data_IF_159533327413
#
_entry.id   IF_159533327413
#
_cell.length_a   1.000
_cell.length_b   1.000
_cell.length_c   1.000
_cell.angle_alpha   90.00
_cell.angle_beta   90.00
_cell.angle_gamma   90.00
#
_symmetry.space_group_name_H-M   'P 1'
#
loop_
_entity.id
_entity.type
_entity.pdbx_description
1 polymer ?
#
# COMPACT_ATOMS: atom_id res chain seq x y z
N UNK A 1 -39.41 6.20 -13.18
CA UNK A 1 -37.73 6.49 -13.66
C UNK A 1 -37.47 5.43 -12.71
N UNK A 2 -37.54 4.74 -11.39
CA UNK A 2 -36.98 3.51 -10.82
C UNK A 2 -37.39 1.92 -11.37
N UNK A 3 -38.12 2.77 -12.38
CA UNK A 3 -38.55 1.01 -12.98
C UNK A 3 -38.19 0.80 -14.26
N UNK A 4 -37.09 1.62 -14.70
CA UNK A 4 -36.72 1.52 -16.04
C UNK A 4 -35.17 1.14 -15.63
N UNK A 5 -34.42 1.20 -14.44
CA UNK A 5 -33.29 0.66 -13.93
C UNK A 5 -33.37 -0.60 -13.40
N UNK A 6 -34.30 -1.33 -13.63
CA UNK A 6 -34.06 -3.22 -13.08
C UNK A 6 -32.79 -3.71 -14.32
N UNK A 7 -32.03 -4.77 -13.42
CA UNK A 7 -31.16 -5.18 -14.47
C UNK A 7 -31.88 -5.63 -15.94
N UNK A 8 -32.89 -6.50 -16.11
CA UNK A 8 -33.40 -7.00 -17.04
C UNK A 8 -33.81 -5.83 -18.28
N UNK A 9 -33.74 -4.18 -17.84
CA UNK A 9 -34.03 -3.19 -18.92
C UNK A 9 -32.78 -1.96 -19.04
N UNK A 10 -31.67 -3.25 -18.67
CA UNK A 10 -30.75 -2.12 -18.70
C UNK A 10 -29.50 -3.04 -19.60
N UNK A 11 -29.08 -2.38 -20.81
CA UNK A 11 -27.76 -3.34 -21.37
C UNK A 11 -27.17 -3.79 -21.27
N UNK A 12 -26.19 -4.72 -21.66
CA UNK A 12 -25.07 -5.37 -21.42
C UNK A 12 -24.03 -4.34 -21.42
N UNK A 13 -23.97 -3.89 -22.04
CA UNK A 13 -22.76 -2.58 -22.35
C UNK A 13 -23.54 -1.35 -21.09
N UNK A 14 -24.42 -0.98 -20.76
CA UNK A 14 -24.10 -0.31 -19.15
C UNK A 14 -24.14 -1.39 -18.54
N UNK A 15 -24.47 -2.60 -18.15
CA UNK A 15 -23.66 -3.86 -17.02
C UNK A 15 -22.42 -3.51 -16.71
N UNK A 16 -21.47 -3.77 -17.75
CA UNK A 16 -20.68 -3.73 -18.06
C UNK A 16 -19.70 -2.30 -17.25
N UNK A 17 -19.93 -1.36 -17.40
CA UNK A 17 -19.82 -0.58 -16.89
C UNK A 17 -19.71 -0.26 -15.14
N UNK A 18 -20.79 -1.09 -14.87
CA UNK A 18 -21.01 -1.53 -13.33
C UNK A 18 -20.43 -2.46 -12.71
N UNK A 19 -19.34 -2.75 -13.69
CA UNK A 19 -18.39 -4.13 -13.22
C UNK A 19 -17.95 -3.85 -11.83
N UNK A 20 -16.99 -2.73 -11.76
CA UNK A 20 -16.03 -1.98 -10.90
C UNK A 20 -17.35 -1.56 -9.36
N UNK A 21 -18.54 -1.11 -9.78
CA UNK A 21 -19.24 -0.51 -8.81
C UNK A 21 -19.57 -1.52 -7.36
N UNK A 22 -19.39 -0.22 -6.11
CA UNK A 22 -20.19 -1.09 -4.84
C UNK A 22 -21.49 -1.71 -5.25
N UNK A 23 -21.76 -2.98 -4.73
CA UNK A 23 -22.81 -3.73 -4.76
C UNK A 23 -23.17 -3.58 -3.12
N UNK A 24 -24.63 -3.79 -3.29
CA UNK A 24 -24.96 -3.07 -2.08
C UNK A 24 -25.93 -4.31 -1.43
N UNK A 25 -26.08 -5.35 -0.73
CA UNK A 25 -26.79 -6.63 -0.39
C UNK A 25 -27.37 -6.46 0.77
N UNK A 26 -28.21 -7.21 0.69
CA UNK A 26 -29.39 -6.83 2.13
C UNK A 26 -28.75 -7.90 3.37
N UNK A 27 -28.21 -8.68 2.92
CA UNK A 27 -27.06 -9.30 3.95
C UNK A 27 -25.56 -9.44 3.84
N UNK A 28 -25.08 -9.67 5.28
CA UNK A 28 -23.74 -10.28 5.07
C UNK A 28 -23.13 -11.80 4.57
N UNK A 29 -24.05 -12.69 4.45
CA UNK A 29 -23.39 -13.78 3.49
C UNK A 29 -23.58 -13.62 2.13
N UNK A 30 -24.83 -12.49 1.58
CA UNK A 30 -24.89 -12.37 0.02
C UNK A 30 -23.43 -11.63 0.01
N UNK A 31 -22.99 -10.53 0.66
CA UNK A 31 -22.06 -9.78 0.76
C UNK A 31 -20.96 -10.82 0.96
N UNK A 32 -20.35 -11.73 1.38
CA UNK A 32 -19.22 -13.01 1.27
C UNK A 32 -19.37 -13.38 0.36
N UNK A 33 -20.52 -14.13 -0.07
CA UNK A 33 -20.77 -15.08 -1.45
C UNK A 33 -20.32 -13.89 -2.63
N UNK A 34 -20.58 -12.98 -3.12
CA UNK A 34 -19.97 -12.12 -3.56
C UNK A 34 -19.08 -11.71 -3.68
N UNK A 35 -17.87 -11.60 -2.52
CA UNK A 35 -16.68 -11.02 -2.03
C UNK A 35 -15.89 -11.95 -2.62
N UNK A 36 -16.20 -13.50 -2.07
CA UNK A 36 -15.05 -14.88 -2.31
C UNK A 36 -15.27 -15.10 -3.81
N UNK A 37 -16.49 -14.67 -4.63
CA UNK A 37 -16.63 -14.82 -5.59
C UNK A 37 -15.46 -14.02 -7.07
N UNK A 38 -15.84 -13.12 -6.04
CA UNK A 38 -14.55 -11.84 -6.71
C UNK A 38 -13.13 -12.07 -6.62
N UNK A 39 -12.94 -12.96 -5.26
CA UNK A 39 -11.60 -13.03 -5.08
C UNK A 39 -11.01 -14.47 -6.16
N UNK A 40 -12.05 -15.26 -6.41
CA UNK A 40 -11.63 -16.14 -7.41
C UNK A 40 -11.36 -16.50 -8.36
N UNK A 41 -12.43 -15.01 -8.78
CA UNK A 41 -12.17 -14.74 -10.09
C UNK A 41 -10.83 -13.73 -10.38
N UNK A 42 -10.54 -12.82 -9.51
CA UNK A 42 -9.15 -12.61 -9.43
C UNK A 42 -8.31 -13.39 -9.04
N UNK A 43 -8.05 -14.58 -8.63
CA UNK A 43 -7.07 -15.67 -8.53
C UNK A 43 -7.06 -16.52 -9.85
N UNK A 44 -7.66 -16.57 -10.88
CA UNK A 44 -7.81 -17.29 -11.91
C UNK A 44 -7.10 -16.12 -12.85
N UNK A 45 -6.77 -15.42 -12.43
CA UNK A 45 -5.57 -13.55 -13.04
C UNK A 45 -6.46 -12.86 -13.88
N UNK A 46 -5.94 -11.84 -14.22
CA UNK A 46 -6.16 -11.19 -15.39
C UNK A 46 -5.10 -11.59 -16.39
N UNK A 47 -4.06 -11.86 -16.21
CA UNK A 47 -2.71 -12.01 -17.04
C UNK A 47 -2.62 -13.53 -17.18
N UNK A 48 -3.46 -14.35 -16.86
CA UNK A 48 -3.35 -15.96 -16.95
C UNK A 48 -2.87 -16.53 -15.98
N UNK A 49 -2.10 -15.98 -15.19
CA UNK A 49 -1.11 -16.94 -14.35
C UNK A 49 -2.31 -16.69 -12.68
N UNK A 50 -2.53 -17.60 -12.09
CA UNK A 50 -2.85 -18.34 -11.20
C UNK A 50 -2.35 -17.50 -9.87
N UNK A 51 -2.78 -15.98 -9.34
CA UNK A 51 -2.56 -15.35 -8.63
C UNK A 51 -2.83 -16.04 -6.41
N UNK A 52 -2.10 -16.63 -5.77
CA UNK A 52 -2.40 -17.21 -4.71
C UNK A 52 -2.95 -16.32 -3.76
N UNK A 53 -4.19 -16.81 -2.63
CA UNK A 53 -4.58 -16.17 -2.33
C UNK A 53 -4.42 -16.41 -0.51
N UNK A 54 -4.07 -15.18 -0.16
CA UNK A 54 -3.59 -15.25 1.28
C UNK A 54 -4.47 -15.00 1.93
N UNK A 55 -4.65 -16.20 3.35
CA UNK A 55 -5.69 -16.58 4.28
C UNK A 55 -4.71 -15.85 5.80
N UNK A 56 -5.39 -15.13 6.13
CA UNK A 56 -4.76 -14.57 6.83
C UNK A 56 -6.08 -15.07 8.46
N UNK A 57 -5.60 -16.00 9.33
CA UNK A 57 -5.69 -16.24 10.65
C UNK A 57 -6.39 -15.42 11.56
N UNK A 58 -7.28 -14.68 12.10
CA UNK A 58 -7.14 -13.95 13.66
C UNK A 58 -6.92 -14.60 14.51
N UNK A 59 -5.81 -14.11 15.46
CA UNK A 59 -5.41 -14.57 16.89
C UNK A 59 -6.20 -13.93 17.83
N UNK A 60 -6.88 -15.21 18.50
CA UNK A 60 -7.96 -14.81 19.43
C UNK A 60 -7.34 -15.23 20.61
N UNK A 61 -7.57 -14.28 21.76
CA UNK A 61 -7.02 -13.97 23.18
C UNK A 61 -7.28 -14.60 24.15
N UNK A 62 -8.73 -15.19 23.98
CA UNK A 62 -9.40 -16.23 24.51
C UNK A 62 -10.06 -17.28 23.72
N UNK A 63 -10.68 -18.20 24.18
CA UNK A 63 -11.96 -19.05 23.66
C UNK A 63 -13.33 -18.26 23.45
N UNK A 64 -13.93 -17.18 24.15
CA UNK A 64 -14.70 -16.39 23.92
C UNK A 64 -14.89 -15.75 22.74
N UNK A 65 -13.16 -15.14 22.68
CA UNK A 65 -13.48 -14.01 21.53
C UNK A 65 -13.22 -14.87 20.02
N UNK A 66 -12.90 -16.48 20.43
CA UNK A 66 -12.73 -17.30 19.06
C UNK A 66 -14.13 -17.54 19.20
N UNK A 67 -14.98 -17.59 19.58
CA UNK A 67 -16.95 -17.80 19.60
C UNK A 67 -16.99 -16.47 19.19
N UNK A 68 -16.96 -15.22 19.38
CA UNK A 68 -17.36 -14.13 19.43
C UNK A 68 -18.04 -13.91 17.83
N UNK A 69 -19.34 -13.05 17.57
CA UNK A 69 -19.86 -12.96 15.95
C UNK A 69 -18.77 -11.89 15.87
N UNK A 70 -18.76 -11.51 14.49
CA UNK A 70 -18.07 -10.37 13.72
C UNK A 70 -18.28 -9.33 14.28
N UNK A 71 -19.63 -9.00 14.56
CA UNK A 71 -19.99 -7.85 15.08
C UNK A 71 -19.51 -7.03 16.24
N UNK A 72 -19.28 -8.40 17.28
CA UNK A 72 -18.89 -8.12 18.18
C UNK A 72 -17.22 -7.91 18.48
N UNK A 73 -16.96 -7.87 17.14
CA UNK A 73 -15.06 -8.26 16.81
C UNK A 73 -15.45 -6.84 15.67
N UNK A 74 -15.90 -6.01 15.71
CA UNK A 74 -16.21 -4.75 14.91
C UNK A 74 -15.22 -4.83 13.78
N UNK A 75 -16.40 -5.74 13.01
CA UNK A 75 -16.65 -6.90 11.99
C UNK A 75 -15.02 -6.80 11.46
N UNK A 76 -14.28 -7.74 12.40
CA UNK A 76 -13.36 -8.59 12.22
C UNK A 76 -13.32 -9.79 11.68
N UNK A 77 -13.51 -10.28 10.29
CA UNK A 77 -13.56 -11.80 10.23
C UNK A 77 -12.36 -12.59 11.10
N UNK A 78 -13.05 -13.98 11.47
CA UNK A 78 -11.94 -14.92 11.61
C UNK A 78 -10.87 -15.48 10.26
N UNK A 79 -11.01 -15.17 9.41
CA UNK A 79 -10.71 -15.47 8.15
C UNK A 79 -10.85 -14.64 7.37
N UNK A 80 -9.57 -13.63 7.62
CA UNK A 80 -9.41 -12.67 5.83
C UNK A 80 -8.69 -13.13 4.86
N UNK A 81 -9.26 -13.07 3.67
CA UNK A 81 -8.78 -13.46 2.56
C UNK A 81 -8.47 -12.26 1.30
N UNK A 82 -7.11 -12.23 1.05
CA UNK A 82 -6.29 -11.05 0.31
C UNK A 82 -5.95 -11.96 -1.19
N UNK A 83 -5.81 -11.14 -2.08
CA UNK A 83 -5.54 -11.39 -3.46
C UNK A 83 -4.75 -10.20 -3.38
N UNK A 84 -3.82 -10.19 -4.34
CA UNK A 84 -3.08 -8.68 -5.39
C UNK A 84 -4.33 -8.58 -6.44
N UNK A 85 -4.43 -7.44 -6.15
CA UNK A 85 -4.82 -6.86 -6.73
C UNK A 85 -6.93 -6.47 -6.30
N UNK A 86 -6.83 -7.06 -4.98
CA UNK A 86 -8.09 -6.95 -4.55
C UNK A 86 -8.30 -6.12 -3.49
N UNK A 87 -9.99 -5.03 -4.12
CA UNK A 87 -10.33 -3.71 -3.63
C UNK A 87 -10.67 -4.14 -2.13
N UNK A 88 -10.57 -3.50 -1.11
CA UNK A 88 -10.42 -3.21 0.19
C UNK A 88 -11.13 -2.00 0.79
N UNK A 89 -11.45 -1.95 1.50
CA UNK A 89 -12.04 -1.22 2.58
C UNK A 89 -11.51 -1.05 4.02
N UNK A 90 -11.20 0.07 4.38
CA UNK A 90 -10.49 0.00 5.61
C UNK A 90 -11.40 0.59 6.79
N UNK A 91 -11.25 -0.45 7.58
CA UNK A 91 -12.43 -0.34 8.28
C UNK A 91 -12.68 0.38 9.70
N UNK A 92 -10.85 0.94 10.29
CA UNK A 92 -10.74 2.18 11.51
C UNK A 92 -9.78 3.10 10.72
N UNK A 93 -10.06 4.01 11.66
CA UNK A 93 -9.08 5.27 11.76
C UNK A 93 -7.77 5.10 11.80
N UNK A 94 -6.51 5.25 10.81
CA UNK A 94 -5.03 4.98 10.82
C UNK A 94 -4.20 6.15 10.92
N UNK A 95 -4.75 6.98 10.21
CA UNK A 95 -4.70 8.73 9.95
C UNK A 95 -5.57 9.35 8.97
N UNK A 96 -6.13 10.09 9.54
CA UNK A 96 -7.04 10.73 9.39
C UNK A 96 -6.96 11.75 8.49
N UNK A 97 -5.70 12.15 9.09
CA UNK A 97 -5.08 14.15 8.46
C UNK A 97 -4.74 13.54 6.77
N UNK A 98 -4.36 12.47 6.48
CA UNK A 98 -3.48 11.83 5.18
C UNK A 98 -4.71 10.99 4.48
N UNK A 99 -5.98 11.35 4.93
CA UNK A 99 -7.16 10.21 4.53
C UNK A 99 -7.15 8.74 4.73
N UNK A 100 -6.64 8.33 5.25
CA UNK A 100 -6.85 6.78 6.10
C UNK A 100 -7.90 6.46 7.00
N UNK A 101 -9.27 6.35 6.48
CA UNK A 101 -9.83 6.81 7.90
C UNK A 101 -11.07 5.59 7.05
N UNK A 102 -11.78 5.52 8.66
CA UNK A 102 -12.88 4.22 8.29
C UNK A 102 -13.64 4.71 7.23
N UNK A 103 -13.75 3.43 5.88
CA UNK A 103 -14.83 3.52 4.67
C UNK A 103 -13.78 3.95 3.71
N UNK A 104 -12.15 4.19 3.88
CA UNK A 104 -11.31 4.60 2.88
C UNK A 104 -10.97 3.38 2.18
N UNK A 105 -10.91 3.46 0.43
CA UNK A 105 -11.54 2.58 -0.02
C UNK A 105 -9.96 2.46 -0.89
N UNK A 106 -9.70 0.80 -1.23
CA UNK A 106 -8.08 0.95 -1.83
C UNK A 106 -7.86 -0.28 -2.45
N UNK A 107 -6.60 -0.49 -3.02
CA UNK A 107 -6.28 -2.13 -3.43
C UNK A 107 -5.35 -2.42 -2.75
N UNK A 108 -5.24 -3.78 -2.88
CA UNK A 108 -3.98 -4.64 -2.35
C UNK A 108 -3.11 -4.90 -3.91
N UNK A 109 -1.76 -4.19 -3.26
CA UNK A 109 -0.40 -4.02 -4.43
C UNK A 109 0.32 -5.47 -4.21
N UNK A 110 0.76 -5.41 -2.74
CA UNK A 110 1.27 -6.67 -2.75
C UNK A 110 0.91 -7.32 -1.25
N UNK A 111 2.08 -8.57 -1.46
CA UNK A 111 1.56 -9.52 0.12
C UNK A 111 3.22 -10.15 0.03
N UNK A 112 3.62 -9.23 1.43
CA UNK A 112 5.15 -9.91 1.53
C UNK A 112 5.14 -10.77 2.52
N UNK A 113 5.76 -12.09 3.06
CA UNK A 113 5.74 -12.99 3.85
C UNK A 113 7.36 -13.00 4.22
N UNK A 114 8.21 -12.94 5.01
CA UNK A 114 9.16 -13.45 5.80
C UNK A 114 9.53 -14.52 5.35
N UNK A 115 10.78 -15.19 5.13
CA UNK A 115 11.61 -16.59 4.77
C UNK A 115 10.36 -17.69 5.56
N UNK A 116 10.37 -17.43 6.58
CA UNK A 116 10.25 -18.54 7.85
C UNK A 116 8.93 -18.50 8.21
N UNK A 117 7.60 -17.42 7.80
CA UNK A 117 6.73 -16.79 8.33
C UNK A 117 5.90 -17.42 7.31
N UNK A 118 4.99 -17.90 7.01
CA UNK A 118 3.92 -18.64 6.43
C UNK A 118 2.53 -18.36 6.25
N UNK A 119 2.10 -18.21 8.02
CA UNK A 119 0.96 -18.08 8.54
C UNK A 119 0.24 -16.60 8.60
N UNK A 120 1.77 -15.65 8.80
CA UNK A 120 1.34 -14.20 8.81
C UNK A 120 2.01 -13.25 8.06
N UNK A 121 1.14 -12.68 7.04
CA UNK A 121 2.28 -11.25 6.04
C UNK A 121 2.94 -10.44 7.00
N UNK A 122 4.51 -10.43 6.54
CA UNK A 122 5.19 -9.62 7.05
C UNK A 122 4.53 -7.48 7.41
N UNK A 123 4.31 -7.87 5.49
CA UNK A 123 3.41 -6.27 5.06
C UNK A 123 2.54 -6.53 3.84
N UNK A 124 1.51 -5.99 4.24
CA UNK A 124 0.31 -5.70 3.32
C UNK A 124 0.41 -4.69 2.56
N UNK A 125 1.05 -4.31 1.10
CA UNK A 125 0.77 -3.07 0.50
C UNK A 125 -0.70 -2.73 -0.35
N UNK A 126 -1.14 -1.70 0.34
CA UNK A 126 -1.88 -1.15 0.16
C UNK A 126 -1.90 0.07 -0.98
N UNK A 127 -2.68 -0.06 -1.91
CA UNK A 127 -2.90 1.99 -2.30
C UNK A 127 -4.31 2.38 -2.20
N UNK A 128 -4.35 3.65 -1.29
CA UNK A 128 -5.65 4.12 -1.01
C UNK A 128 -6.22 5.14 -1.70
N UNK A 129 -7.29 5.31 -2.46
CA UNK A 129 -8.01 6.78 -3.03
C UNK A 129 -7.48 7.92 -2.52
N UNK A 130 -7.97 8.08 -1.63
CA UNK A 130 -7.71 9.08 -0.07
C UNK A 130 -6.54 9.57 0.25
N UNK A 131 -5.77 8.85 -0.28
CA UNK A 131 -4.20 8.63 0.79
C UNK A 131 -3.49 9.49 -0.19
N UNK A 132 -2.88 10.72 0.78
CA UNK A 132 -2.25 12.07 0.36
C UNK A 132 -0.94 12.13 1.35
N UNK A 133 -0.69 10.76 1.79
CA UNK A 133 1.02 11.02 2.76
C UNK A 133 1.92 10.29 1.74
N UNK A 134 3.04 10.11 2.16
CA UNK A 134 4.37 9.40 1.35
C UNK A 134 3.38 8.47 0.79
N UNK A 135 4.39 8.01 -0.26
CA UNK A 135 4.01 6.32 -1.13
C UNK A 135 5.28 5.68 -1.38
N UNK A 136 5.45 5.11 -0.81
CA UNK A 136 6.34 3.56 -1.55
C UNK A 136 6.33 3.66 -2.75
N UNK A 137 5.31 3.44 -3.50
CA UNK A 137 5.14 3.19 -5.25
C UNK A 137 5.58 4.85 -5.90
N UNK A 138 7.05 4.94 -6.52
CA UNK A 138 7.19 5.84 -7.33
C UNK A 138 6.30 6.97 -8.03
N UNK A 139 5.56 6.09 -8.92
CA UNK A 139 4.32 6.34 -9.73
C UNK A 139 2.84 6.79 -9.73
N UNK A 140 2.39 6.29 -8.24
CA UNK A 140 1.12 6.57 -8.35
C UNK A 140 0.87 7.98 -7.44
N UNK A 141 0.48 9.00 -8.53
CA UNK A 141 0.54 10.02 -8.47
C UNK A 141 1.25 11.01 -7.56
N UNK A 142 2.00 11.21 -6.85
CA UNK A 142 2.70 12.48 -5.82
C UNK A 142 3.94 12.87 -6.61
N UNK A 143 4.09 14.11 -6.22
CA UNK A 143 5.19 14.97 -7.47
C UNK A 143 6.30 14.66 -7.58
N UNK A 144 6.85 14.62 -8.74
CA UNK A 144 8.25 14.42 -8.87
C UNK A 144 8.89 15.82 -8.72
N UNK A 145 9.77 16.76 -8.40
CA UNK A 145 10.04 18.07 -8.85
C UNK A 145 10.83 17.77 -10.01
N UNK A 146 10.69 18.45 -11.05
CA UNK A 146 11.35 18.78 -12.70
C UNK A 146 13.09 19.54 -12.17
N UNK A 147 13.03 20.26 -11.37
CA UNK A 147 14.19 21.10 -10.86
C UNK A 147 13.95 21.60 -9.61
N UNK A 148 15.44 21.49 -8.75
CA UNK A 148 15.55 21.97 -7.76
C UNK A 148 16.91 22.41 -7.07
N UNK A 149 16.67 23.77 -6.65
CA UNK A 149 17.76 23.83 -5.85
C UNK A 149 17.85 24.02 -4.39
N UNK A 150 19.03 23.28 -3.69
CA UNK A 150 19.22 22.58 -2.91
C UNK A 150 20.53 23.60 -1.70
N UNK A 151 19.62 24.28 -0.96
CA UNK A 151 20.85 24.70 0.54
C UNK A 151 20.58 23.74 1.20
N UNK A 152 21.60 23.69 1.69
CA UNK A 152 22.29 22.13 2.40
C UNK A 152 22.22 23.10 4.40
N UNK A 153 22.59 24.00 4.05
CA UNK A 153 23.10 25.04 5.44
C UNK A 153 23.78 24.21 6.36
N UNK A 154 23.98 25.02 7.38
CA UNK A 154 25.14 24.12 8.72
C UNK A 154 24.22 23.25 9.45
N UNK A 155 22.52 23.13 9.22
CA UNK A 155 22.35 21.74 10.08
C UNK A 155 21.04 21.22 9.24
N UNK A 156 20.75 20.29 9.01
CA UNK A 156 19.53 19.65 8.63
C UNK A 156 18.31 19.86 9.76
N UNK A 157 17.22 20.48 9.88
CA UNK A 157 15.86 20.39 9.79
C UNK A 157 15.67 19.22 10.63
N UNK A 158 15.61 18.15 9.65
CA UNK A 158 15.34 16.82 9.76
C UNK A 158 16.01 15.80 8.95
N UNK A 159 15.98 14.54 9.77
CA UNK A 159 17.81 13.78 9.18
C UNK A 159 17.09 13.19 7.96
N UNK A 160 17.90 13.02 6.75
CA UNK A 160 18.28 12.96 5.85
C UNK A 160 17.60 13.72 4.60
N UNK A 161 16.90 14.81 4.59
CA UNK A 161 16.55 15.55 3.88
C UNK A 161 17.80 16.28 2.73
N UNK A 162 18.71 16.06 3.19
CA UNK A 162 19.75 16.79 2.29
C UNK A 162 19.27 15.13 1.12
N UNK A 163 19.65 13.97 1.29
CA UNK A 163 19.48 12.74 0.48
C UNK A 163 18.07 12.89 0.01
N UNK A 164 17.29 13.01 0.49
CA UNK A 164 15.31 13.22 -0.16
C UNK A 164 15.49 14.08 -1.19
N UNK A 165 16.18 15.33 -0.71
CA UNK A 165 15.81 16.13 -1.59
C UNK A 165 17.24 16.47 -3.03
N UNK A 166 18.38 15.59 -2.91
CA UNK A 166 18.95 15.13 -3.97
C UNK A 166 18.22 13.89 -4.63
N UNK A 167 17.42 13.15 -4.34
CA UNK A 167 17.09 11.98 -4.88
C UNK A 167 15.63 12.13 -5.41
N UNK A 168 15.00 13.66 -5.12
CA UNK A 168 13.89 14.11 -5.77
C UNK A 168 13.85 14.41 -7.39
N UNK A 169 15.64 14.45 -7.78
CA UNK A 169 15.78 15.48 -9.08
C UNK A 169 16.27 13.97 -9.98
N UNK A 170 15.20 13.57 -11.39
CA UNK A 170 15.92 12.82 -12.16
C UNK A 170 16.85 13.15 -12.96
N UNK A 171 17.60 14.46 -12.85
CA UNK A 171 18.69 15.03 -13.85
C UNK A 171 20.07 16.07 -12.86
N UNK A 172 20.73 15.58 -13.52
CA UNK A 172 21.97 16.32 -12.42
C UNK A 172 21.93 18.07 -13.12
N UNK A 173 21.72 17.91 -14.21
CA UNK A 173 20.81 19.52 -14.99
C UNK A 173 20.44 20.41 -14.46
N UNK A 174 19.14 19.83 -14.08
CA UNK A 174 18.18 20.23 -13.32
C UNK A 174 18.65 20.36 -11.52
N UNK A 175 19.76 20.03 -10.81
CA UNK A 175 19.89 20.02 -9.92
C UNK A 175 20.80 21.43 -9.44
N UNK A 176 20.96 22.10 -8.51
CA UNK A 176 21.45 23.34 -8.01
C UNK A 176 21.81 23.11 -6.58
N UNK A 177 22.96 23.17 -6.05
CA UNK A 177 23.70 22.81 -4.77
C UNK A 177 24.39 23.86 -4.69
N UNK A 178 23.60 24.57 -3.10
CA UNK A 178 24.00 26.05 -2.49
C UNK A 178 25.52 25.59 -2.14
N UNK A 179 26.34 26.76 -2.23
CA UNK A 179 27.76 26.10 -1.26
C UNK A 179 27.67 25.96 -0.11
N UNK A 180 28.33 24.57 0.69
CA UNK A 180 28.26 24.22 1.75
C UNK A 180 29.74 24.24 2.20
N UNK A 181 30.40 23.55 3.48
CA UNK A 181 31.56 23.47 4.22
C UNK A 181 32.03 22.05 3.84
N UNK A 182 32.66 21.56 3.06
CA UNK A 182 33.65 20.14 2.53
C UNK A 182 33.34 19.54 3.56
N UNK A 183 33.53 19.74 4.81
CA UNK A 183 33.81 18.82 5.99
C UNK A 183 32.81 18.55 6.95
N UNK A 184 31.41 18.75 6.23
CA UNK A 184 29.70 18.27 6.63
C UNK A 184 29.71 17.23 5.49
N UNK A 185 30.36 16.76 4.50
CA UNK A 185 30.20 15.45 3.87
C UNK A 185 30.54 14.85 4.39
N UNK A 186 31.86 14.64 4.88
CA UNK A 186 32.43 13.48 6.00
C UNK A 186 31.93 13.29 7.11
N UNK A 187 31.33 14.46 7.36
CA UNK A 187 30.59 13.75 9.35
C UNK A 187 29.03 13.40 8.59
N UNK A 188 28.82 13.14 7.62
CA UNK A 188 27.33 12.32 7.49
C UNK A 188 27.65 11.52 6.68
N UNK A 189 28.70 10.96 6.37
CA UNK A 189 29.22 9.56 5.61
C UNK A 189 29.49 8.82 6.91
N UNK A 190 29.83 9.45 7.85
CA UNK A 190 30.77 8.62 8.82
C UNK A 190 29.48 8.22 10.23
N UNK A 191 28.47 8.99 9.73
CA UNK A 191 27.54 8.88 11.09
C UNK A 191 26.64 7.29 10.99
N UNK A 192 26.83 6.99 11.82
CA UNK A 192 26.51 5.76 12.31
C UNK A 192 24.90 4.60 11.13
N UNK A 193 24.10 5.54 11.11
CA UNK A 193 22.94 5.46 10.42
C UNK A 193 22.98 5.19 9.09
N UNK A 194 23.86 6.07 8.78
CA UNK A 194 24.46 6.26 7.37
C UNK A 194 24.83 4.43 6.85
N UNK A 195 25.74 3.91 7.54
CA UNK A 195 26.68 3.27 7.97
C UNK A 195 25.32 1.97 7.65
N UNK A 196 24.49 1.79 8.57
CA UNK A 196 23.72 0.88 8.76
C UNK A 196 22.76 0.57 7.15
N UNK A 197 22.23 2.16 6.51
CA UNK A 197 21.52 2.11 5.25
C UNK A 197 22.46 1.93 4.18
N UNK A 198 24.16 1.91 4.45
CA UNK A 198 24.78 1.08 3.58
C UNK A 198 25.31 -0.20 3.42
N UNK A 199 24.64 -0.72 4.62
CA UNK A 199 25.28 -2.05 4.56
C UNK A 199 23.65 -3.11 4.36
N UNK A 200 22.72 -2.41 4.67
CA UNK A 200 21.27 -2.60 4.25
C UNK A 200 21.11 -2.44 2.35
N UNK A 201 21.73 -1.64 1.72
CA UNK A 201 21.66 -1.11 0.41
C UNK A 201 22.72 -2.08 -0.63
N UNK A 202 23.86 -2.41 0.22
CA UNK A 202 24.75 -3.76 -0.08
C UNK A 202 24.33 -4.83 0.27
N UNK A 203 23.39 -4.94 0.88
CA UNK A 203 22.40 -6.74 1.33
C UNK A 203 21.30 -6.81 0.14
N UNK A 204 20.34 -5.36 -0.89
CA UNK A 204 19.96 -5.54 -1.24
C UNK A 204 20.40 -5.73 -2.95
N UNK A 205 21.64 -5.36 -3.10
CA UNK A 205 22.18 -5.64 -4.50
C UNK A 205 22.75 -7.13 -4.62
N UNK A 206 23.08 -7.97 -3.38
CA UNK A 206 23.65 -8.62 -3.90
C UNK A 206 22.58 -9.73 -3.77
N UNK A 207 21.35 -9.86 -3.23
CA UNK A 207 19.88 -10.92 -3.82
C UNK A 207 19.63 -10.50 -4.70
N UNK A 208 20.22 -9.90 -5.82
CA UNK A 208 19.44 -9.23 -7.11
C UNK A 208 18.02 -8.79 -7.24
N UNK A 209 17.84 -8.36 -6.43
CA UNK A 209 16.57 -7.68 -5.90
C UNK A 209 17.08 -6.42 -6.25
N UNK A 210 16.69 -6.37 -8.05
CA UNK A 210 16.51 -4.88 -8.63
C UNK A 210 15.31 -4.16 -8.23
N UNK A 211 16.12 -3.06 -7.39
CA UNK A 211 15.22 -1.60 -7.08
C UNK A 211 14.08 -1.98 -5.91
N UNK A 212 13.72 -1.38 -5.12
CA UNK A 212 14.37 0.15 -3.94
C UNK A 212 14.59 0.23 -2.76
N UNK A 213 15.61 0.46 -2.21
CA UNK A 213 16.06 1.23 -1.05
C UNK A 213 15.32 1.58 -0.50
N UNK A 214 15.47 1.21 1.16
CA UNK A 214 14.80 2.29 2.07
C UNK A 214 15.70 2.76 2.80
N UNK A 215 15.79 4.28 3.39
CA UNK A 215 15.88 5.00 4.38
C UNK A 215 17.00 4.96 5.25
#
# INVERSE_FOLDING_TARGET
MLSQRFEYNVSNQQTRQFKDAIRLFATKEEVKTYNMKQLSDLKNGITGAQEPVARIKAKHNCCKAMKATTDQAEGLEANLYLVKDCKIMLRQNLWTEKGLVNGARGRVHDIIYQKNDVEFPSVILCEFDTYTGPSLIPNSKSMTLDKAVVDIGDREFALGLTYVALTRVRSLDHLIIAPFIFNRMEKINNHKQFIERRDFMNWLHYNDCSLIIPT
#
